data_IF_978194932878
#
_entry.id   IF_978194932878
#
_cell.length_a   1.000
_cell.length_b   1.000
_cell.length_c   1.000
_cell.angle_alpha   90.00
_cell.angle_beta   90.00
_cell.angle_gamma   90.00
#
_symmetry.space_group_name_H-M   'P 1'
#
loop_
_entity.id
_entity.type
_entity.pdbx_description
1 polymer ?
#
# COMPACT_ATOMS: atom_id res chain seq x y z
N UNK A 1 12.36 31.62 -3.87
CA UNK A 1 11.92 32.45 -4.78
C UNK A 1 10.83 32.19 -5.19
N UNK A 2 10.67 31.25 -6.37
CA UNK A 2 9.63 30.68 -7.05
C UNK A 2 8.41 30.07 -5.94
N UNK A 3 9.24 29.07 -5.20
CA UNK A 3 8.33 28.35 -4.65
C UNK A 3 8.00 29.16 -3.11
N UNK A 4 7.79 29.75 -2.81
CA UNK A 4 7.53 31.06 -2.00
C UNK A 4 6.71 32.27 -2.37
N UNK A 5 6.94 32.81 -3.70
CA UNK A 5 6.01 33.17 -3.75
C UNK A 5 4.28 32.51 -4.09
N UNK A 6 4.79 30.70 -4.34
CA UNK A 6 3.57 29.66 -5.11
C UNK A 6 3.18 29.57 -2.86
N UNK A 7 3.76 29.69 -1.96
CA UNK A 7 2.75 28.88 -0.68
C UNK A 7 2.22 30.56 -0.54
N UNK A 8 3.36 31.59 -0.53
CA UNK A 8 2.12 32.98 -0.42
C UNK A 8 0.91 33.00 -1.07
N UNK A 9 1.08 33.10 -2.65
CA UNK A 9 -0.35 33.02 -3.30
C UNK A 9 -1.13 31.80 -2.69
N UNK A 10 -0.80 30.92 -2.34
CA UNK A 10 -2.06 29.39 -2.13
C UNK A 10 -2.51 29.63 -0.70
N UNK A 11 -1.80 31.07 0.25
CA UNK A 11 -2.53 30.99 2.01
C UNK A 11 -3.31 32.53 1.25
N UNK A 12 -2.83 33.12 0.42
CA UNK A 12 -3.78 34.30 0.47
C UNK A 12 -4.99 33.67 -0.47
N UNK A 13 -5.40 32.87 -1.21
CA UNK A 13 -6.35 32.95 -1.88
C UNK A 13 -7.49 31.86 -0.80
N UNK A 14 -6.66 31.21 -0.09
CA UNK A 14 -7.59 30.12 0.97
C UNK A 14 -7.81 30.98 2.03
N UNK A 15 -7.07 32.00 2.74
CA UNK A 15 -7.63 33.43 2.90
C UNK A 15 -8.83 34.39 2.78
N UNK A 16 -8.42 34.43 1.54
CA UNK A 16 -9.91 34.99 0.50
C UNK A 16 -11.29 34.13 0.95
N UNK A 17 -10.77 32.74 0.67
CA UNK A 17 -12.25 31.78 0.90
C UNK A 17 -12.57 31.79 2.09
N UNK A 18 -12.17 31.79 3.25
CA UNK A 18 -12.48 31.28 4.52
C UNK A 18 -12.40 32.31 5.46
N UNK A 19 -11.69 33.61 5.01
CA UNK A 19 -12.13 34.82 5.21
C UNK A 19 -11.44 34.89 7.33
N UNK A 20 -11.77 35.66 8.26
CA UNK A 20 -11.55 35.21 9.62
C UNK A 20 -11.30 34.58 10.50
N UNK A 21 -11.78 34.03 9.93
CA UNK A 21 -11.43 32.60 10.35
C UNK A 21 -10.57 30.91 10.16
N UNK A 22 -9.99 31.62 9.30
CA UNK A 22 -8.58 30.85 8.63
C UNK A 22 -7.29 31.95 9.59
N UNK A 23 -6.93 30.61 10.38
CA UNK A 23 -5.62 31.32 11.15
C UNK A 23 -4.45 30.29 10.47
N UNK A 24 -3.14 30.87 10.25
CA UNK A 24 -2.44 30.21 10.27
C UNK A 24 -1.24 30.39 11.34
N UNK A 25 0.59 29.65 10.78
CA UNK A 25 1.35 30.15 11.03
C UNK A 25 2.45 30.63 9.97
N UNK A 26 2.53 31.45 9.50
CA UNK A 26 3.37 31.66 7.91
C UNK A 26 4.61 30.65 9.12
N UNK A 27 5.31 31.07 9.14
CA UNK A 27 6.93 31.09 10.24
C UNK A 27 7.00 29.60 10.70
N UNK A 28 5.85 28.54 10.50
CA UNK A 28 5.59 26.91 10.76
C UNK A 28 5.33 26.63 9.48
N UNK A 29 5.31 27.25 8.29
CA UNK A 29 4.56 26.55 7.27
C UNK A 29 5.79 26.62 6.37
N UNK A 30 6.68 27.82 6.47
CA UNK A 30 7.79 27.78 5.70
C UNK A 30 9.00 27.06 6.15
N UNK A 31 8.51 26.73 7.62
CA UNK A 31 9.95 26.25 7.99
C UNK A 31 9.36 24.30 7.74
N UNK A 32 8.34 24.01 8.11
CA UNK A 32 7.85 22.64 7.67
C UNK A 32 8.23 22.04 5.94
N UNK A 33 8.33 23.93 5.09
CA UNK A 33 8.36 23.10 3.86
C UNK A 33 9.90 22.91 3.67
N UNK A 34 10.29 24.08 3.72
CA UNK A 34 12.27 23.86 4.12
C UNK A 34 12.52 22.76 4.60
N UNK A 35 11.97 22.43 5.11
CA UNK A 35 12.49 20.88 5.96
C UNK A 35 11.90 20.13 4.97
N UNK A 36 10.39 20.00 4.51
CA UNK A 36 10.86 18.62 3.53
C UNK A 36 11.25 19.03 2.39
N UNK A 37 11.64 20.09 1.89
CA UNK A 37 12.85 20.55 0.84
C UNK A 37 14.30 19.85 1.02
N UNK A 38 14.33 20.04 2.44
CA UNK A 38 15.96 19.24 2.90
C UNK A 38 15.98 17.66 2.97
N UNK A 39 14.85 17.21 2.81
CA UNK A 39 14.33 16.16 3.20
C UNK A 39 14.47 15.31 1.16
N UNK A 40 13.98 16.32 0.54
CA UNK A 40 14.46 16.28 -1.08
C UNK A 40 16.20 16.16 -1.42
N UNK A 41 16.69 15.44 -0.44
CA UNK A 41 18.39 15.10 -0.75
C UNK A 41 17.84 14.66 -2.72
N UNK A 42 18.72 14.90 -3.21
CA UNK A 42 18.20 14.30 -4.44
C UNK A 42 17.98 12.70 -4.94
N UNK A 43 16.85 12.52 -5.48
CA UNK A 43 15.96 11.03 -5.92
C UNK A 43 16.97 10.34 -5.91
N UNK A 44 17.83 10.42 -6.48
CA UNK A 44 19.09 9.75 -6.88
C UNK A 44 19.78 9.15 -5.68
N UNK A 45 20.34 10.20 -4.91
CA UNK A 45 20.95 10.31 -3.37
C UNK A 45 19.52 8.75 -2.56
N UNK A 46 18.38 9.50 -2.48
CA UNK A 46 17.20 8.61 -1.44
C UNK A 46 17.37 7.07 -2.06
N UNK A 47 17.00 6.89 -3.58
CA UNK A 47 17.15 5.75 -4.27
C UNK A 47 18.65 4.50 -3.71
N UNK A 48 19.57 5.63 -4.17
CA UNK A 48 21.21 4.46 -3.86
C UNK A 48 21.19 4.56 -2.49
N UNK A 49 20.28 5.29 -1.40
CA UNK A 49 20.73 5.21 -0.04
C UNK A 49 20.28 3.71 0.22
N UNK A 50 18.76 3.61 0.37
CA UNK A 50 17.69 2.68 0.50
C UNK A 50 18.48 1.42 -0.32
N UNK A 51 18.70 1.23 -1.74
CA UNK A 51 19.28 -0.10 -2.08
C UNK A 51 20.83 -0.11 -1.81
N UNK A 52 21.48 0.45 -0.78
CA UNK A 52 22.81 0.64 -0.23
C UNK A 52 22.38 -0.24 0.80
N UNK A 53 21.16 0.27 1.75
CA UNK A 53 20.72 0.34 2.89
C UNK A 53 20.06 -1.67 2.97
N UNK A 54 19.63 -2.18 1.68
CA UNK A 54 19.00 -3.18 1.38
C UNK A 54 20.22 -4.23 1.25
N UNK A 55 21.61 -4.15 0.56
CA UNK A 55 22.32 -4.86 -0.09
C UNK A 55 23.28 -4.62 1.57
N UNK A 56 23.36 -3.76 2.30
CA UNK A 56 23.95 -3.99 3.29
C UNK A 56 23.23 -4.89 4.21
N UNK A 57 22.14 -4.89 4.62
CA UNK A 57 21.03 -5.47 5.09
C UNK A 57 21.10 -6.82 4.58
N UNK A 58 21.34 -7.51 3.05
CA UNK A 58 21.74 -8.72 2.66
C UNK A 58 23.49 -9.28 3.17
N UNK A 59 24.47 -8.42 2.59
CA UNK A 59 25.38 -8.68 2.87
C UNK A 59 26.04 -9.18 4.49
N UNK A 60 24.99 -8.06 5.59
CA UNK A 60 25.56 -8.51 6.85
C UNK A 60 24.96 -9.89 7.22
N UNK A 61 23.59 -10.08 6.72
CA UNK A 61 22.73 -11.70 7.10
C UNK A 61 23.51 -12.65 6.52
N UNK A 62 24.33 -12.72 4.90
CA UNK A 62 25.22 -13.12 4.41
C UNK A 62 26.69 -13.72 5.15
N UNK A 63 27.29 -12.25 5.39
CA UNK A 63 28.19 -12.63 6.53
C UNK A 63 27.66 -13.51 8.17
N UNK A 64 27.13 -13.03 8.91
CA UNK A 64 26.32 -14.00 9.65
C UNK A 64 26.19 -15.57 9.58
N UNK A 65 25.81 -15.63 8.41
CA UNK A 65 25.62 -17.20 7.73
C UNK A 65 26.56 -17.63 7.81
N UNK A 66 27.74 -17.23 6.84
CA UNK A 66 28.99 -17.81 5.93
C UNK A 66 30.00 -17.39 7.66
N UNK A 67 29.91 -16.80 8.32
CA UNK A 67 30.80 -16.68 9.43
C UNK A 67 30.11 -17.95 10.87
N UNK A 68 28.87 -18.63 10.52
CA UNK A 68 28.92 -19.41 11.96
C UNK A 68 28.42 -18.99 12.95
N UNK A 69 28.00 -17.54 13.11
CA UNK A 69 27.59 -16.54 14.31
C UNK A 69 26.25 -17.16 14.41
N UNK A 70 25.58 -18.03 13.46
CA UNK A 70 24.16 -18.09 13.95
C UNK A 70 24.30 -19.53 15.07
N UNK A 71 25.15 -19.83 15.13
CA UNK A 71 25.21 -20.92 16.08
C UNK A 71 24.59 -20.97 17.36
N UNK A 72 24.86 -19.29 17.86
CA UNK A 72 24.07 -18.97 19.28
C UNK A 72 22.94 -18.84 18.98
N UNK A 73 21.71 -19.46 19.38
CA UNK A 73 20.52 -18.89 19.57
C UNK A 73 20.67 -18.03 20.09
N UNK A 74 20.96 -17.77 21.88
CA UNK A 74 20.58 -16.62 22.70
C UNK A 74 21.51 -15.38 22.15
N UNK A 75 22.58 -15.74 20.92
CA UNK A 75 23.25 -14.61 20.50
C UNK A 75 22.85 -13.74 19.47
N UNK A 76 21.81 -14.49 18.90
CA UNK A 76 20.95 -13.81 17.74
C UNK A 76 20.03 -12.87 18.50
N UNK A 77 18.91 -13.70 19.30
CA UNK A 77 17.95 -12.75 20.41
C UNK A 77 18.79 -11.71 21.12
N UNK A 78 19.74 -11.40 21.05
CA UNK A 78 20.33 -10.52 22.31
C UNK A 78 20.80 -9.62 21.04
N UNK A 79 21.19 -9.90 19.61
CA UNK A 79 22.09 -8.98 18.77
C UNK A 79 21.08 -8.44 18.24
N UNK A 80 20.21 -9.11 18.01
CA UNK A 80 18.77 -8.61 17.16
C UNK A 80 17.91 -7.13 18.21
N UNK A 81 18.03 -7.76 19.31
CA UNK A 81 17.41 -7.05 20.34
C UNK A 81 17.96 -5.57 20.76
N UNK A 82 19.44 -5.83 20.60
CA UNK A 82 20.36 -4.93 20.26
C UNK A 82 20.04 -3.69 19.20
N UNK A 83 20.18 -4.46 17.75
CA UNK A 83 20.08 -3.90 16.34
C UNK A 83 18.80 -2.99 16.56
N UNK A 84 18.02 -3.47 16.95
CA UNK A 84 16.59 -2.76 16.69
C UNK A 84 16.49 -1.34 17.87
N UNK A 85 16.73 -1.67 18.75
CA UNK A 85 17.09 -1.13 19.66
C UNK A 85 18.04 0.34 20.22
N UNK A 86 19.09 0.37 18.98
CA UNK A 86 19.83 1.10 18.50
C UNK A 86 19.00 1.51 17.42
N UNK A 87 18.50 1.18 16.11
CA UNK A 87 17.68 1.69 15.01
C UNK A 87 16.77 3.01 15.52
N UNK A 88 16.26 2.72 17.07
CA UNK A 88 15.20 3.26 17.25
C UNK A 88 15.46 4.36 17.78
N UNK A 89 16.98 3.88 19.11
CA UNK A 89 17.35 5.56 19.38
C UNK A 89 17.80 6.33 18.37
N UNK A 90 18.73 5.76 17.70
CA UNK A 90 19.39 6.70 16.47
C UNK A 90 18.04 7.21 15.45
N UNK A 91 17.43 6.85 15.59
CA UNK A 91 16.56 7.63 14.23
C UNK A 91 15.43 8.58 14.96
N UNK A 92 15.69 8.61 16.57
CA UNK A 92 14.80 9.38 17.54
C UNK A 92 16.18 10.95 17.47
N UNK A 93 17.24 10.55 17.36
CA UNK A 93 18.27 11.34 18.14
C UNK A 93 18.93 12.08 16.97
N UNK A 94 18.91 11.58 15.81
CA UNK A 94 19.61 11.75 14.62
C UNK A 94 18.71 12.07 13.82
N UNK A 95 19.05 13.18 13.02
CA UNK A 95 17.85 13.23 11.44
C UNK A 95 18.89 13.14 10.69
N UNK A 96 19.55 12.94 10.09
CA UNK A 96 20.52 12.76 9.42
C UNK A 96 20.48 11.95 8.59
N UNK A 97 20.25 12.21 6.92
CA UNK A 97 20.17 10.72 5.89
C UNK A 97 20.98 9.65 5.96
N UNK A 98 22.63 9.83 6.45
CA UNK A 98 22.92 8.77 6.65
C UNK A 98 22.54 7.63 7.98
N UNK A 99 22.38 8.39 8.74
CA UNK A 99 21.74 7.77 10.13
C UNK A 99 20.32 7.15 9.70
N UNK A 100 19.37 7.73 9.12
CA UNK A 100 18.09 7.13 8.47
C UNK A 100 18.35 5.59 8.22
N UNK A 101 19.48 5.80 6.60
CA UNK A 101 19.38 4.69 6.14
C UNK A 101 20.54 3.77 7.04
N UNK A 102 21.07 4.05 8.12
CA UNK A 102 21.93 2.64 9.03
C UNK A 102 20.78 2.51 10.01
N UNK A 103 19.69 3.07 10.23
CA UNK A 103 18.99 3.06 11.31
C UNK A 103 17.88 2.03 10.58
N UNK A 104 17.65 2.35 9.33
CA UNK A 104 16.76 1.25 8.47
C UNK A 104 16.55 -0.22 8.84
N UNK A 105 17.98 -0.22 7.95
CA UNK A 105 19.06 -1.54 8.12
C UNK A 105 19.05 -2.20 9.28
N UNK A 106 19.67 -1.32 10.18
CA UNK A 106 19.68 -2.30 11.88
C UNK A 106 18.33 -2.31 12.08
N UNK A 107 17.33 -1.95 11.91
CA UNK A 107 16.17 -1.91 11.99
C UNK A 107 15.58 -3.66 11.93
N UNK A 108 16.04 -3.73 10.21
CA UNK A 108 15.05 -4.81 9.26
C UNK A 108 15.96 -5.88 10.32
N UNK A 109 17.53 -5.65 9.86
CA UNK A 109 18.47 -6.97 10.51
C UNK A 109 17.83 -7.40 11.99
N UNK A 110 17.80 -6.13 12.77
CA UNK A 110 17.40 -6.35 14.38
C UNK A 110 16.05 -7.09 14.42
N UNK A 111 14.75 -7.16 13.49
CA UNK A 111 13.78 -8.01 13.46
C UNK A 111 13.84 -9.36 12.88
N UNK A 112 15.07 -9.50 12.09
CA UNK A 112 14.92 -10.78 11.39
C UNK A 112 15.96 -12.10 12.00
N UNK A 113 16.46 -11.70 13.10
CA UNK A 113 17.73 -12.04 13.85
C UNK A 113 16.76 -12.40 15.21
N UNK A 114 16.09 -11.31 15.87
CA UNK A 114 15.26 -12.03 16.73
C UNK A 114 14.22 -12.74 16.00
N UNK A 115 13.32 -13.15 15.07
CA UNK A 115 12.60 -14.25 14.43
C UNK A 115 13.23 -15.29 14.53
N UNK A 116 14.40 -15.32 13.69
CA UNK A 116 15.64 -16.34 13.40
C UNK A 116 16.04 -16.79 15.29
N UNK A 117 15.98 -16.06 15.84
CA UNK A 117 16.82 -16.49 17.01
C UNK A 117 15.71 -17.40 18.24
N UNK A 118 14.79 -16.48 18.15
CA UNK A 118 13.44 -17.23 18.91
C UNK A 118 12.79 -18.31 18.01
N UNK A 119 12.90 -18.69 16.87
CA UNK A 119 12.78 -19.73 15.88
C UNK A 119 13.37 -21.06 16.47
N UNK A 120 14.55 -20.56 16.69
CA UNK A 120 15.97 -21.68 16.74
C UNK A 120 15.51 -22.02 18.09
N UNK A 121 15.20 -20.73 19.66
CA UNK A 121 15.13 -21.77 20.86
C UNK A 121 13.94 -22.52 20.92
N UNK A 122 12.86 -22.70 19.73
CA UNK A 122 12.07 -23.14 20.06
C UNK A 122 10.88 -22.80 20.08
N UNK A 123 10.90 -21.38 20.28
CA UNK A 123 9.53 -20.79 20.97
C UNK A 123 8.79 -20.72 19.72
N UNK A 124 7.50 -20.92 20.42
CA UNK A 124 6.39 -20.85 18.96
C UNK A 124 6.01 -19.97 18.51
N UNK A 125 5.44 -20.13 16.99
CA UNK A 125 5.47 -18.92 16.17
C UNK A 125 4.72 -17.92 16.43
N UNK A 126 2.96 -17.81 17.45
CA UNK A 126 1.84 -16.78 17.86
C UNK A 126 3.36 -15.99 18.70
N UNK A 127 3.99 -16.63 20.03
CA UNK A 127 4.64 -15.94 20.57
C UNK A 127 5.44 -15.31 20.11
N UNK A 128 6.24 -15.25 18.76
CA UNK A 128 6.87 -14.32 18.22
C UNK A 128 5.87 -13.50 17.26
N UNK A 129 5.17 -13.52 16.84
CA UNK A 129 4.53 -12.87 16.19
C UNK A 129 4.06 -11.52 17.17
N UNK A 130 2.88 -11.63 18.27
CA UNK A 130 2.69 -10.91 19.22
C UNK A 130 4.39 -9.76 19.79
N UNK A 131 5.33 -10.94 19.82
CA UNK A 131 6.18 -10.10 20.50
C UNK A 131 6.29 -8.99 19.29
N UNK A 132 6.87 -9.12 18.03
CA UNK A 132 7.14 -8.30 16.61
C UNK A 132 5.83 -7.49 16.79
N UNK A 133 4.68 -7.81 16.75
CA UNK A 133 3.25 -6.61 16.37
C UNK A 133 3.91 -5.91 17.51
N UNK A 134 4.31 -6.09 19.05
CA UNK A 134 4.61 -5.05 19.98
C UNK A 134 5.89 -4.25 19.65
N UNK A 135 6.47 -4.81 19.05
CA UNK A 135 7.76 -4.17 18.72
C UNK A 135 7.40 -3.36 18.32
N UNK A 136 6.81 -3.73 16.70
CA UNK A 136 6.57 -3.05 15.60
C UNK A 136 5.81 -1.33 16.07
N UNK A 137 4.45 -1.66 16.55
CA UNK A 137 3.69 -1.04 17.77
C UNK A 137 4.28 0.42 18.72
N UNK A 138 5.23 0.11 19.08
CA UNK A 138 5.89 0.79 19.76
C UNK A 138 6.98 1.66 18.88
N UNK A 139 7.82 1.00 17.92
CA UNK A 139 8.68 1.40 16.75
C UNK A 139 7.67 2.51 16.60
N UNK A 140 6.07 2.62 15.86
CA UNK A 140 5.14 3.39 15.21
C UNK A 140 5.27 4.80 16.49
N UNK A 141 4.88 4.54 17.48
CA UNK A 141 4.65 5.50 18.39
C UNK A 141 6.07 6.16 19.47
N UNK A 142 6.74 5.73 18.46
CA UNK A 142 8.11 6.58 19.99
C UNK A 142 9.16 6.67 18.35
N UNK A 143 9.38 6.74 17.08
CA UNK A 143 10.01 7.34 15.99
C UNK A 143 9.30 8.09 15.14
N UNK A 144 8.02 7.80 15.02
CA UNK A 144 7.21 8.30 13.95
C UNK A 144 7.40 8.89 13.00
N UNK A 145 8.79 7.98 12.09
CA UNK A 145 9.61 8.01 10.82
C UNK A 145 8.85 7.05 10.34
N UNK A 146 8.87 7.97 8.72
CA UNK A 146 8.63 7.19 7.48
C UNK A 146 8.87 5.72 6.98
N UNK A 147 10.24 5.57 6.87
CA UNK A 147 10.65 3.96 6.76
C UNK A 147 10.77 3.04 8.05
N UNK A 148 10.83 3.62 8.96
CA UNK A 148 10.22 2.47 10.07
C UNK A 148 9.21 2.10 10.56
N UNK A 149 8.49 3.25 10.37
CA UNK A 149 6.66 2.48 10.56
C UNK A 149 6.32 2.22 9.57
N UNK A 150 6.93 2.22 7.98
CA UNK A 150 6.84 1.51 6.73
C UNK A 150 6.80 0.44 6.96
N UNK A 151 7.84 -0.14 7.73
CA UNK A 151 8.48 -1.72 7.88
C UNK A 151 7.68 -2.11 8.93
N UNK A 152 6.96 -1.25 10.09
CA UNK A 152 6.93 -1.58 11.08
C UNK A 152 4.90 -1.92 10.99
N UNK A 153 4.00 -1.41 9.60
CA UNK A 153 2.89 -1.70 9.25
C UNK A 153 2.89 -3.12 8.48
N UNK A 154 3.93 -3.26 8.04
CA UNK A 154 4.31 -4.67 6.99
C UNK A 154 4.64 -5.70 7.97
N UNK A 155 5.58 -4.95 8.38
CA UNK A 155 6.12 -6.74 10.18
C UNK A 155 4.31 -7.01 10.95
N UNK A 156 3.45 -6.23 10.90
CA UNK A 156 2.18 -6.01 11.57
C UNK A 156 0.67 -6.95 11.02
N UNK A 157 1.19 -6.92 9.54
CA UNK A 157 0.43 -6.71 8.66
C UNK A 157 1.25 -8.54 7.88
N UNK A 158 2.30 -9.15 8.03
CA UNK A 158 2.93 -9.83 7.61
C UNK A 158 2.47 -11.20 9.32
N UNK A 159 2.86 -10.50 10.41
CA UNK A 159 2.31 -11.17 11.42
C UNK A 159 0.81 -12.01 11.34
N UNK A 160 0.04 -10.94 10.93
CA UNK A 160 -1.40 -11.67 10.94
C UNK A 160 -1.39 -12.41 10.12
N UNK A 161 -1.02 -12.60 8.72
CA UNK A 161 -0.59 -13.13 7.82
C UNK A 161 -0.39 -14.83 8.06
N UNK A 162 1.10 -14.55 8.57
CA UNK A 162 1.84 -15.75 9.16
C UNK A 162 0.61 -16.71 10.27
N UNK A 163 0.23 -15.90 11.16
CA UNK A 163 -0.75 -16.10 11.98
C UNK A 163 -2.38 -16.79 11.58
N UNK A 164 -2.69 -16.58 10.56
CA UNK A 164 -3.51 -17.56 9.47
C UNK A 164 -3.20 -18.50 8.71
N UNK A 165 -2.00 -18.70 8.60
CA UNK A 165 -1.49 -19.72 7.79
C UNK A 165 -0.51 -20.82 9.13
N UNK A 166 -0.07 -20.33 10.14
CA UNK A 166 0.16 -21.13 10.70
C UNK A 166 -0.32 -22.30 12.05
N UNK A 167 -2.21 -21.50 11.75
CA UNK A 167 -2.99 -22.05 12.29
C UNK A 167 -3.69 -23.14 11.41
N UNK A 168 -3.60 -23.21 10.36
CA UNK A 168 -4.74 -23.24 9.13
C UNK A 168 -5.79 -22.92 9.10
N UNK A 169 -6.02 -21.55 9.84
CA UNK A 169 -7.78 -21.20 9.37
C UNK A 169 -7.51 -20.06 8.26
N UNK A 170 -7.40 -20.82 7.04
CA UNK A 170 -6.76 -20.32 5.70
C UNK A 170 -8.65 -18.66 5.63
N UNK A 171 -9.53 -19.69 6.21
CA UNK A 171 -10.89 -18.62 5.68
C UNK A 171 -10.49 -16.95 6.67
N UNK A 172 -9.90 -16.77 7.38
CA UNK A 172 -9.66 -15.48 8.09
C UNK A 172 -8.89 -14.26 6.99
N UNK A 173 -8.43 -14.97 6.16
CA UNK A 173 -7.40 -14.53 4.93
C UNK A 173 -8.93 -13.33 4.34
N UNK A 174 -9.94 -13.95 4.54
CA UNK A 174 -11.29 -12.28 3.68
C UNK A 174 -11.31 -12.04 5.05
N UNK A 175 -11.78 -12.00 6.34
CA UNK A 175 -11.29 -11.15 7.38
C UNK A 175 -10.03 -10.29 7.34
N UNK A 176 -9.21 -10.52 7.30
CA UNK A 176 -8.17 -9.60 6.92
C UNK A 176 -8.24 -8.77 5.44
N UNK A 177 -8.53 -9.21 5.14
CA UNK A 177 -8.56 -8.95 3.04
C UNK A 177 -10.19 -6.89 3.45
N UNK A 178 -11.07 -7.84 4.19
CA UNK A 178 -12.03 -6.88 4.48
C UNK A 178 -11.52 -5.73 5.58
N UNK A 179 -11.32 -6.05 6.54
CA UNK A 179 -10.37 -4.97 7.14
C UNK A 179 -9.46 -4.15 6.95
N UNK A 180 -8.57 -4.70 5.87
CA UNK A 180 -7.20 -3.66 5.32
C UNK A 180 -8.11 -3.03 3.94
N UNK A 181 -9.47 -3.30 2.83
CA UNK A 181 -9.86 -2.90 2.32
C UNK A 181 -10.87 -1.01 3.13
N UNK A 182 -11.63 -1.79 3.96
CA UNK A 182 -12.77 -0.28 4.63
C UNK A 182 -11.24 0.69 5.28
N UNK A 183 -10.15 -0.08 5.77
CA UNK A 183 -9.11 0.99 6.46
C UNK A 183 -8.27 1.56 5.59
N UNK A 184 -7.81 1.21 4.21
CA UNK A 184 -7.46 1.66 3.27
C UNK A 184 -8.64 2.98 2.76
N UNK A 185 -9.55 2.56 2.21
CA UNK A 185 -10.85 3.40 1.53
C UNK A 185 -10.79 4.57 2.88
N UNK A 186 -10.57 4.04 3.84
CA UNK A 186 -11.00 5.43 4.84
C UNK A 186 -9.82 6.49 5.58
N UNK A 187 -8.60 6.00 4.67
CA UNK A 187 -7.17 6.65 4.85
C UNK A 187 -6.98 7.48 3.60
N UNK A 188 -7.42 7.13 2.81
CA UNK A 188 -7.72 7.74 0.95
C UNK A 188 -8.93 8.64 1.56
N UNK A 189 -10.02 8.45 1.65
CA UNK A 189 -11.04 9.21 1.57
C UNK A 189 -11.19 10.27 3.17
N UNK A 190 -10.30 10.23 4.22
CA UNK A 190 -10.34 11.09 5.60
C UNK A 190 -9.00 11.88 5.29
N UNK A 191 -8.19 12.08 4.14
CA UNK A 191 -6.42 12.59 4.10
C UNK A 191 -6.52 14.03 4.94
N UNK A 192 -7.54 14.70 4.23
CA UNK A 192 -7.40 15.76 5.35
C UNK A 192 -7.86 16.10 6.87
N UNK A 193 -8.72 15.42 7.11
CA UNK A 193 -9.11 15.34 8.52
C UNK A 193 -8.12 14.50 9.05
N UNK A 194 -7.38 13.55 8.81
CA UNK A 194 -6.11 12.86 9.50
C UNK A 194 -4.81 13.98 9.84
N UNK A 195 -4.56 14.07 8.46
CA UNK A 195 -3.41 15.32 8.57
C UNK A 195 -3.47 16.59 9.54
N UNK A 196 -4.70 17.20 9.94
CA UNK A 196 -5.28 18.50 10.96
C UNK A 196 -5.65 17.32 11.78
N UNK A 197 -5.56 16.09 12.50
CA UNK A 197 -6.19 15.41 13.79
C UNK A 197 -4.61 16.20 14.73
N UNK A 198 -4.70 16.21 15.49
CA UNK A 198 -3.26 16.66 16.78
C UNK A 198 -2.95 15.24 17.25
N UNK A 199 -3.90 14.19 17.78
CA UNK A 199 -3.63 13.29 18.34
C UNK A 199 -2.87 12.16 16.66
N UNK A 200 -3.00 12.26 15.54
CA UNK A 200 -2.53 11.84 14.78
C UNK A 200 -1.09 12.19 13.92
N UNK A 201 0.31 11.94 14.34
CA UNK A 201 1.41 12.42 13.84
C UNK A 201 1.06 12.64 12.22
N UNK A 202 1.37 13.53 11.23
CA UNK A 202 0.72 13.84 9.97
C UNK A 202 1.91 13.02 9.33
N UNK A 203 3.45 13.23 10.05
CA UNK A 203 4.43 12.07 9.48
C UNK A 203 4.27 10.68 9.10
N UNK A 204 3.10 10.11 10.02
CA UNK A 204 2.63 9.01 9.75
C UNK A 204 1.86 8.26 8.69
N UNK A 205 0.83 9.45 8.30
CA UNK A 205 -0.26 9.23 7.53
C UNK A 205 0.11 8.39 6.09
N UNK A 206 1.46 8.98 5.34
CA UNK A 206 1.97 7.94 4.14
C UNK A 206 2.61 6.82 3.99
N UNK A 207 3.52 6.30 5.42
CA UNK A 207 3.91 5.39 5.78
C UNK A 207 2.61 4.31 6.42
N UNK A 208 1.68 4.96 6.72
CA UNK A 208 0.37 3.74 7.02
C UNK A 208 -0.21 3.61 5.51
N UNK A 209 -0.41 4.78 4.44
CA UNK A 209 -1.05 4.54 3.65
C UNK A 209 -1.16 3.33 2.89
N UNK A 210 0.72 3.77 2.63
CA UNK A 210 1.61 2.79 1.86
C UNK A 210 1.77 1.09 2.30
N UNK A 211 1.83 1.52 3.60
CA UNK A 211 2.12 0.16 4.07
C UNK A 211 1.05 -1.01 4.02
N UNK A 212 -0.71 -0.38 4.07
CA UNK A 212 -1.82 -0.59 4.07
C UNK A 212 -1.97 -1.13 2.77
N UNK A 213 -1.68 -0.39 1.81
CA UNK A 213 -1.65 -0.53 0.30
C UNK A 213 -1.30 -1.66 -0.28
N UNK A 214 0.09 -2.36 0.23
CA UNK A 214 1.12 -3.28 -0.21
C UNK A 214 0.47 -4.14 0.50
N UNK A 215 0.29 -4.15 1.97
CA UNK A 215 -0.83 -5.28 2.82
C UNK A 215 -1.87 -5.91 2.18
N UNK A 216 -2.81 -5.09 1.09
CA UNK A 216 -3.54 -5.33 0.81
C UNK A 216 -3.48 -5.56 -0.46
N UNK A 217 -2.33 -5.51 -1.36
CA UNK A 217 -2.17 -6.38 -2.29
C UNK A 217 -1.40 -7.95 -2.27
N UNK A 218 -0.78 -7.99 -1.27
CA UNK A 218 -0.11 -9.38 -0.47
C UNK A 218 -1.44 -10.07 0.19
N UNK A 219 -2.39 -9.58 0.95
CA UNK A 219 -3.61 -10.33 0.95
C UNK A 219 -4.47 -11.12 -0.11
N UNK A 220 -4.76 -9.68 -0.97
CA UNK A 220 -5.71 -10.01 -2.19
C UNK A 220 -4.63 -10.91 -3.16
N UNK A 221 -3.14 -11.54 -3.12
CA UNK A 221 -2.07 -12.65 -3.76
C UNK A 221 -2.49 -13.80 -3.37
N UNK A 222 -2.81 -14.03 -1.63
CA UNK A 222 -3.28 -14.89 -1.34
C UNK A 222 -4.58 -15.57 -1.92
N UNK A 223 -5.39 -14.96 -2.03
CA UNK A 223 -7.26 -14.82 -2.33
C UNK A 223 -6.94 -15.57 -3.77
N UNK A 224 -6.19 -14.17 -4.21
CA UNK A 224 -6.20 -15.05 -6.22
C UNK A 224 -5.40 -16.74 -6.49
N UNK A 225 -4.44 -16.63 -6.03
CA UNK A 225 -4.03 -17.72 -6.36
C UNK A 225 -4.29 -19.22 -5.86
N UNK A 226 -4.34 -20.16 -7.36
CA UNK A 226 -5.72 -20.97 -7.15
C UNK A 226 -4.37 -22.13 -8.01
N UNK A 227 -2.99 -22.03 -8.29
CA UNK A 227 -2.19 -22.90 -8.88
C UNK A 227 -0.82 -23.58 -7.82
N UNK A 228 0.47 -22.72 -8.31
CA UNK A 228 1.30 -22.86 -7.54
C UNK A 228 1.51 -23.03 -5.52
N UNK A 229 0.56 -22.38 -5.35
CA UNK A 229 0.15 -22.54 -3.84
C UNK A 229 -1.40 -22.64 -3.52
N UNK A 230 -1.95 -23.89 -3.62
CA UNK A 230 -2.93 -24.20 -2.82
C UNK A 230 -3.62 -23.97 -1.23
N UNK A 231 -3.70 -23.04 -0.89
CA UNK A 231 -3.67 -23.19 0.63
C UNK A 231 -5.00 -23.68 1.06
N UNK A 232 -5.95 -24.17 -0.30
CA UNK A 232 -7.51 -24.57 0.62
C UNK A 232 -8.08 -23.59 0.62
N UNK A 233 -7.93 -22.08 -0.07
CA UNK A 233 -8.74 -21.32 0.33
C UNK A 233 -10.28 -21.33 0.00
N UNK A 234 -11.22 -21.93 0.95
CA UNK A 234 -12.87 -22.03 0.65
C UNK A 234 -13.13 -20.29 0.41
N UNK A 235 -14.31 -20.41 -0.36
CA UNK A 235 -15.46 -19.65 -0.32
C UNK A 235 -14.51 -17.95 -1.05
N UNK A 236 -14.05 -18.16 -2.19
CA UNK A 236 -13.06 -17.14 -2.89
C UNK A 236 -13.92 -15.66 -2.86
N UNK A 237 -15.22 -16.49 -3.43
CA UNK A 237 -16.43 -15.28 -3.10
C UNK A 237 -16.77 -14.15 -2.13
N UNK A 238 -15.94 -14.27 -0.65
CA UNK A 238 -15.99 -13.50 0.24
C UNK A 238 -15.89 -12.57 0.40
N UNK A 239 -14.55 -12.37 -0.27
CA UNK A 239 -14.02 -10.97 0.08
C UNK A 239 -14.83 -9.61 -1.20
N UNK A 240 -15.05 -10.29 -2.23
CA UNK A 240 -15.73 -9.67 -2.87
C UNK A 240 -17.37 -9.35 -2.57
N UNK A 241 -17.67 -9.58 -1.56
CA UNK A 241 -18.96 -9.01 -0.59
C UNK A 241 -18.01 -7.38 -0.14
N UNK A 242 -17.55 -6.93 0.31
CA UNK A 242 -16.75 -5.83 0.68
C UNK A 242 -16.10 -5.25 -0.67
N UNK A 243 -14.93 -5.53 -1.58
CA UNK A 243 -14.52 -5.29 -2.30
C UNK A 243 -15.90 -4.53 -3.72
N UNK A 244 -16.63 -5.38 -3.96
CA UNK A 244 -17.60 -4.93 -4.80
C UNK A 244 -18.68 -3.47 -4.22
N UNK A 245 -19.34 -3.63 -2.97
CA UNK A 245 -19.56 -2.16 -2.59
C UNK A 245 -19.39 -1.11 -2.13
N UNK A 246 -18.03 -1.40 -1.42
CA UNK A 246 -16.66 -0.36 -1.71
C UNK A 246 -16.32 0.38 -3.17
N UNK A 247 -16.18 -0.63 -3.95
CA UNK A 247 -15.96 -0.26 -5.53
C UNK A 247 -17.00 1.10 -5.83
N UNK A 248 -18.43 0.77 -6.04
CA UNK A 248 -19.28 1.04 -6.00
C UNK A 248 -19.61 2.25 -4.97
N UNK A 249 -19.07 2.41 -3.72
CA UNK A 249 -19.35 3.50 -3.17
C UNK A 249 -18.28 4.61 -3.51
N UNK A 250 -17.00 4.25 -3.75
CA UNK A 250 -16.11 5.05 -4.23
C UNK A 250 -16.40 6.01 -5.97
N UNK A 251 -17.25 5.22 -6.57
CA UNK A 251 -17.79 5.35 -7.85
C UNK A 251 -18.95 6.80 -7.44
N UNK A 252 -19.66 6.27 -6.67
CA UNK A 252 -20.68 7.54 -5.73
C UNK A 252 -20.05 8.85 -5.90
N UNK A 253 -18.76 8.66 -5.16
CA UNK A 253 -17.85 9.74 -4.53
C UNK A 253 -17.83 10.32 -6.09
N UNK A 254 -17.22 9.96 -6.95
CA UNK A 254 -16.69 10.30 -8.17
C UNK A 254 -18.10 11.02 -8.68
N UNK A 255 -18.70 10.29 -9.31
CA UNK A 255 -19.66 11.11 -10.14
C UNK A 255 -20.41 12.58 -9.57
N UNK A 256 -20.67 12.45 -7.84
CA UNK A 256 -20.92 13.12 -7.13
C UNK A 256 -19.89 14.49 -7.21
N UNK A 257 -18.34 14.20 -7.45
CA UNK A 257 -17.42 15.32 -7.96
C UNK A 257 -17.25 15.65 -9.06
N UNK A 258 -17.48 14.43 -10.14
CA UNK A 258 -17.41 15.58 -11.44
C UNK A 258 -18.58 16.57 -11.35
N UNK A 259 -19.98 16.35 -10.76
CA UNK A 259 -21.43 17.17 -11.03
C UNK A 259 -21.93 16.42 -12.24
N UNK A 260 -22.14 15.24 -12.27
CA UNK A 260 -23.15 14.58 -13.18
C UNK A 260 -24.46 14.67 -12.49
N UNK A 261 -25.09 15.33 -12.85
CA UNK A 261 -26.50 15.40 -12.70
C UNK A 261 -28.00 14.91 -12.89
N UNK A 262 -27.45 14.05 -14.26
CA UNK A 262 -28.08 13.53 -15.23
C UNK A 262 -28.87 12.40 -14.91
N UNK A 263 -30.05 12.13 -14.39
CA UNK A 263 -30.52 11.17 -13.66
C UNK A 263 -30.18 9.73 -14.81
N UNK A 264 -30.72 10.25 -15.98
CA UNK A 264 -29.91 9.00 -17.42
C UNK A 264 -28.86 8.30 -16.64
N UNK A 265 -27.77 9.62 -17.25
CA UNK A 265 -26.43 9.32 -17.33
C UNK A 265 -26.00 8.57 -15.81
N UNK A 266 -26.72 8.99 -14.72
CA UNK A 266 -25.96 8.38 -13.39
C UNK A 266 -26.89 6.78 -13.08
N UNK A 267 -28.21 6.00 -14.01
CA UNK A 267 -28.59 4.71 -14.10
C UNK A 267 -27.85 4.21 -14.70
N UNK A 268 -26.60 5.09 -15.98
CA UNK A 268 -26.09 3.71 -16.83
C UNK A 268 -25.13 3.73 -16.74
N UNK A 269 -24.57 4.72 -15.32
CA UNK A 269 -23.25 4.79 -14.95
C UNK A 269 -23.14 4.21 -14.04
N UNK A 270 -24.23 3.71 -13.60
CA UNK A 270 -24.34 2.53 -12.32
C UNK A 270 -24.28 1.14 -12.86
N UNK A 271 -25.10 1.23 -13.75
CA UNK A 271 -25.55 -0.17 -14.61
C UNK A 271 -24.76 -0.44 -14.70
N UNK A 272 -23.76 0.39 -15.75
CA UNK A 272 -22.17 -0.34 -16.43
C UNK A 272 -20.78 -0.86 -15.69
N UNK A 273 -21.07 -0.04 -14.51
CA UNK A 273 -20.02 -0.15 -13.31
C UNK A 273 -20.41 -1.78 -12.22
N UNK A 274 -22.08 -2.37 -12.45
CA UNK A 274 -22.39 -3.23 -11.74
C UNK A 274 -22.28 -4.02 -12.39
N UNK A 275 -22.56 -4.14 -13.72
CA UNK A 275 -21.88 -4.82 -15.14
C UNK A 275 -20.96 -5.26 -15.06
N UNK A 276 -20.04 -4.39 -15.17
CA UNK A 276 -18.49 -4.71 -14.94
C UNK A 276 -17.74 -5.33 -13.87
N UNK A 277 -18.64 -5.15 -12.50
CA UNK A 277 -18.20 -5.72 -11.32
C UNK A 277 -18.43 -7.26 -10.93
N UNK A 278 -19.94 -7.97 -11.58
CA UNK A 278 -20.60 -8.74 -11.40
C UNK A 278 -19.33 -10.08 -11.59
N UNK A 279 -18.60 -9.97 -12.97
CA UNK A 279 -17.34 -10.89 -13.55
C UNK A 279 -16.54 -11.10 -12.31
N UNK A 280 -16.42 -10.06 -11.69
CA UNK A 280 -15.51 -10.02 -10.92
C UNK A 280 -15.39 -10.89 -9.28
N UNK A 281 -16.58 -11.31 -9.12
CA UNK A 281 -17.34 -11.53 -7.81
C UNK A 281 -16.75 -12.52 -7.51
N UNK A 282 -15.92 -13.69 -8.32
CA UNK A 282 -15.24 -14.69 -8.40
C UNK A 282 -13.65 -14.68 -8.19
N UNK A 283 -13.17 -13.39 -8.26
CA UNK A 283 -11.99 -12.91 -8.44
C UNK A 283 -11.50 -11.25 -7.50
N UNK A 284 -11.97 -11.56 -6.36
CA UNK A 284 -12.15 -10.40 -5.63
C UNK A 284 -10.80 -9.58 -5.88
N UNK A 285 -9.71 -10.24 -6.41
CA UNK A 285 -8.64 -9.48 -6.09
C UNK A 285 -8.20 -8.55 -7.39
N UNK A 286 -9.34 -8.96 -8.63
CA UNK A 286 -9.28 -8.01 -9.65
C UNK A 286 -9.98 -6.86 -9.06
N UNK A 287 -11.11 -6.74 -8.11
CA UNK A 287 -11.83 -5.97 -8.26
C UNK A 287 -11.61 -4.53 -6.79
N UNK A 288 -10.45 -5.95 -6.38
CA UNK A 288 -9.48 -5.38 -5.05
C UNK A 288 -8.42 -4.13 -5.74
N UNK A 289 -7.88 -4.27 -6.83
CA UNK A 289 -6.73 -3.94 -7.69
C UNK A 289 -7.54 -2.48 -8.23
N UNK A 290 -8.33 -2.48 -8.57
CA UNK A 290 -9.52 -1.60 -9.34
C UNK A 290 -10.03 -0.06 -8.31
N UNK A 291 -10.12 -1.09 -6.90
CA UNK A 291 -10.60 -0.05 -5.82
C UNK A 291 -9.29 0.68 -5.71
N UNK A 292 -8.26 -0.07 -5.63
CA UNK A 292 -6.97 0.92 -5.31
C UNK A 292 -6.19 1.83 -6.41
N UNK A 293 -6.79 1.63 -7.57
CA UNK A 293 -7.05 2.51 -8.77
C UNK A 293 -7.50 3.68 -8.98
N UNK A 294 -8.73 3.75 -8.80
CA UNK A 294 -10.12 4.30 -8.29
C UNK A 294 -9.52 5.46 -6.97
N UNK A 295 -9.31 4.91 -5.93
CA UNK A 295 -8.97 5.41 -4.31
C UNK A 295 -7.82 6.02 -5.31
N UNK A 296 -6.32 6.03 -5.62
CA UNK A 296 -5.39 6.17 -6.15
C UNK A 296 -5.78 7.75 -6.90
N UNK A 297 -6.15 7.60 -8.29
CA UNK A 297 -7.09 8.30 -9.25
C UNK A 297 -7.90 9.57 -8.40
N UNK A 298 -8.80 9.21 -7.12
CA UNK A 298 -9.56 10.33 -7.16
C UNK A 298 -8.61 11.11 -5.99
N UNK A 299 -7.55 10.52 -5.01
CA UNK A 299 -6.86 11.60 -4.28
C UNK A 299 -5.73 12.46 -5.47
N UNK A 300 -5.38 12.14 -5.95
CA UNK A 300 -4.03 12.11 -7.41
C UNK A 300 -2.86 11.46 -6.93
N UNK A 301 -2.61 10.07 -6.43
CA UNK A 301 -1.35 10.19 -6.01
C UNK A 301 -0.79 8.40 -6.76
N UNK A 302 0.09 9.44 -8.02
CA UNK A 302 0.56 8.62 -9.24
C UNK A 302 1.19 7.34 -8.50
N UNK A 303 2.21 7.59 -7.03
CA UNK A 303 2.70 5.52 -7.11
C UNK A 303 1.54 5.23 -6.81
N UNK A 304 0.44 5.37 -6.00
CA UNK A 304 -0.13 3.83 -5.92
C UNK A 304 -1.20 3.45 -6.70
N UNK A 305 -1.36 5.04 -7.87
CA UNK A 305 -1.84 4.46 -9.30
C UNK A 305 -1.12 3.39 -9.87
N UNK A 306 0.27 3.51 -9.92
CA UNK A 306 0.81 2.76 -11.00
C UNK A 306 0.87 1.55 -10.12
N UNK A 307 0.94 1.04 -9.38
CA UNK A 307 0.98 0.20 -7.84
C UNK A 307 0.01 -0.66 -8.53
N UNK A 308 -1.53 0.13 -8.67
CA UNK A 308 -2.54 -0.95 -7.96
C UNK A 308 -2.75 -0.70 -9.76
N UNK A 309 -2.40 -0.27 -10.87
CA UNK A 309 -2.40 -0.55 -12.52
C UNK A 309 -1.60 -1.62 -12.84
N UNK A 310 -0.07 -2.09 -11.94
CA UNK A 310 0.32 -3.41 -11.50
C UNK A 310 -0.22 -4.36 -10.92
N UNK A 311 -0.46 -4.05 -10.29
CA UNK A 311 -1.62 -5.14 -9.42
C UNK A 311 -3.05 -5.42 -10.24
N UNK A 312 -3.47 -4.95 -11.20
CA UNK A 312 -4.29 -5.36 -11.84
C UNK A 312 -4.36 -5.95 -13.11
N UNK A 313 -3.11 -5.65 -13.86
CA UNK A 313 -2.75 -6.55 -14.60
C UNK A 313 -2.08 -7.88 -14.11
N UNK A 314 -1.22 -7.57 -12.66
CA UNK A 314 -0.92 -9.31 -12.90
C UNK A 314 -2.47 -10.09 -12.40
N UNK A 315 -3.30 -9.50 -11.38
CA UNK A 315 -4.48 -10.23 -11.16
C UNK A 315 -5.30 -10.78 -12.20
N UNK A 316 -5.11 -9.73 -13.25
CA UNK A 316 -6.10 -10.59 -14.43
C UNK A 316 -5.01 -11.15 -15.51
N UNK A 317 -4.06 -11.17 -15.53
CA UNK A 317 -3.41 -12.37 -16.18
C UNK A 317 -2.93 -13.74 -15.23
N UNK A 318 -3.56 -13.97 -14.29
CA UNK A 318 -2.95 -14.63 -12.85
C UNK A 318 -4.75 -15.28 -13.27
N UNK A 319 -5.75 -14.83 -13.24
CA UNK A 319 -7.26 -15.01 -13.25
C UNK A 319 -6.97 -15.82 -14.71
N UNK A 320 -6.62 -15.40 -15.72
CA UNK A 320 -6.28 -15.95 -17.14
C UNK A 320 -5.83 -17.16 -16.98
N UNK A 321 -4.80 -17.48 -16.23
CA UNK A 321 -4.01 -18.54 -15.99
C UNK A 321 -4.87 -19.52 -15.61
N UNK A 322 -5.10 -19.13 -14.24
CA UNK A 322 -6.25 -20.21 -13.15
C UNK A 322 -7.29 -20.77 -13.77
N UNK A 323 -8.32 -20.00 -15.09
CA UNK A 323 -9.06 -20.32 -15.72
C UNK A 323 -9.11 -22.26 -16.34
N UNK A 324 -9.47 -23.21 -16.01
CA UNK A 324 -8.99 -24.37 -16.16
C UNK A 324 -9.97 -24.71 -17.97
N UNK A 325 -9.49 -24.06 -18.67
CA UNK A 325 -9.53 -24.06 -19.86
C UNK A 325 -7.91 -24.50 -20.43
N UNK A 326 -8.43 -25.17 -22.12
CA UNK A 326 -7.48 -25.73 -22.80
C UNK A 326 -7.10 -24.86 -23.04
N UNK A 327 -5.40 -24.48 -23.43
CA UNK A 327 -4.46 -23.51 -24.28
C UNK A 327 -5.21 -23.19 -25.29
N UNK A 328 -5.81 -24.01 -26.30
CA UNK A 328 -6.71 -23.71 -27.28
C UNK A 328 -8.27 -22.70 -27.11
N UNK A 329 -8.40 -22.42 -26.22
CA UNK A 329 -10.21 -22.09 -25.69
C UNK A 329 -8.92 -20.68 -25.15
N UNK A 330 -8.23 -20.91 -24.74
CA UNK A 330 -7.55 -19.72 -23.75
C UNK A 330 -7.05 -18.80 -24.92
N UNK A 331 -6.47 -19.61 -26.05
CA UNK A 331 -6.08 -18.38 -27.19
C UNK A 331 -7.44 -17.89 -27.78
N UNK A 332 -8.36 -18.77 -28.31
CA UNK A 332 -9.66 -17.94 -28.70
C UNK A 332 -9.94 -16.91 -28.33
N UNK A 333 -10.40 -17.07 -26.72
CA UNK A 333 -10.83 -16.24 -25.83
C UNK A 333 -9.77 -15.02 -26.47
N UNK A 334 -8.55 -14.67 -26.18
CA UNK A 334 -8.07 -13.99 -26.43
C UNK A 334 -8.00 -12.90 -27.66
N UNK A 335 -7.76 -14.04 -28.59
CA UNK A 335 -8.29 -13.47 -30.12
C UNK A 335 -9.22 -12.78 -30.15
N UNK A 336 -10.16 -13.14 -29.82
CA UNK A 336 -11.71 -12.36 -29.92
C UNK A 336 -11.72 -11.37 -29.27
N UNK A 337 -11.46 -11.40 -27.81
CA UNK A 337 -11.94 -10.18 -27.39
C UNK A 337 -10.31 -8.82 -28.07
N UNK A 338 -9.19 -9.42 -28.54
CA UNK A 338 -8.18 -8.39 -29.11
C UNK A 338 -9.02 -8.27 -30.27
N UNK A 339 -10.25 -8.69 -31.55
CA UNK A 339 -10.65 -7.77 -32.13
C UNK A 339 -12.01 -6.92 -31.74
N UNK A 340 -12.69 -7.45 -30.25
CA UNK A 340 -13.68 -6.67 -30.36
C UNK A 340 -13.00 -5.69 -29.98
N UNK A 341 -11.99 -5.49 -29.11
CA UNK A 341 -11.22 -4.13 -28.84
C UNK A 341 -10.70 -3.15 -29.69
N UNK A 342 -10.31 -3.96 -31.18
CA UNK A 342 -10.00 -3.55 -32.07
C UNK A 342 -11.02 -2.84 -33.43
N UNK A 343 -12.16 -3.41 -32.88
CA UNK A 343 -13.53 -3.00 -33.79
C UNK A 343 -13.87 -1.94 -32.60
N UNK A 344 -13.84 -1.65 -31.28
CA UNK A 344 -14.22 -0.67 -30.27
C UNK A 344 -13.58 0.79 -30.14
N UNK A 345 -11.98 0.33 -30.72
CA UNK A 345 -10.88 1.14 -31.17
C UNK A 345 -11.47 1.99 -32.25
N UNK A 346 -11.72 1.25 -33.62
CA UNK A 346 -12.21 1.70 -34.83
C UNK A 346 -13.40 2.71 -34.84
N UNK A 347 -14.70 2.45 -34.13
CA UNK A 347 -15.38 2.91 -33.95
C UNK A 347 -15.84 3.99 -33.36
N UNK A 348 -14.59 3.83 -32.22
CA UNK A 348 -14.51 5.14 -31.13
C UNK A 348 -13.58 6.59 -31.83
N UNK A 349 -12.56 5.79 -32.76
CA UNK A 349 -11.61 6.87 -33.32
C UNK A 349 -12.70 7.36 -34.52
N UNK A 350 -13.39 6.68 -35.08
CA UNK A 350 -14.63 7.43 -36.06
C UNK A 350 -15.45 8.64 -35.99
N UNK A 351 -16.08 8.35 -34.50
CA UNK A 351 -16.71 9.56 -33.89
C UNK A 351 -16.06 10.41 -33.53
N UNK A 352 -14.44 10.14 -32.85
CA UNK A 352 -13.89 11.52 -32.16
C UNK A 352 -13.89 12.73 -33.44
N UNK A 353 -13.14 11.70 -34.43
CA UNK A 353 -13.12 12.56 -35.93
C UNK A 353 -14.38 13.44 -36.43
N UNK A 354 -15.65 13.42 -36.13
CA UNK A 354 -16.95 13.77 -36.21
C UNK A 354 -16.53 14.72 -35.27
N UNK A 355 -16.60 15.35 -33.95
CA UNK A 355 -16.63 15.73 -33.38
C UNK A 355 -15.15 17.36 -33.07
N UNK A 356 -14.25 16.87 -33.66
CA UNK A 356 -12.97 17.61 -33.53
C UNK A 356 -13.04 18.98 -34.56
N UNK A 357 -14.40 19.06 -35.08
CA UNK A 357 -14.96 20.03 -36.20
C UNK A 357 -15.95 20.91 -35.33
N UNK A 358 -14.73 21.62 -34.19
CA UNK A 358 -15.54 23.49 -34.13
C UNK A 358 -14.12 23.99 -34.17
#
# INVERSE_FOLDING_TARGET
MENDINIRKNIEYISKLEGNRFKFNENKIEKEYADSQKEKSSIAIKILSIIGGFLATLAFLGFLLIAGLYDSEAGLVITGSLFTGIAIWLNVEYKKLIIDTLSVSAYAIGLFLIVFGLTALDIGGITICILLILIALLTIGITKSYILSFISVLTINGCFIYLIFDNDVYGLIHVYDAILLVLLTYVFLNEAKLLADKRFPSKLYNPIRIGLMISLITGLVFVGQRGIFDFGIKHIWASSIITIPLTIYLISIIVKIIGITNTKLLYLIYTLSILFLIPTALSPAISGALLIILLSFLVNYKTGLVIGIISFIYFISQYYYDLNYTLLTKSIILFVSGIIFLLFYLFTHKKLGQNEKV
#
